data_IF_924871064733
#
_entry.id   IF_924871064733
#
_cell.length_a   1.000
_cell.length_b   1.000
_cell.length_c   1.000
_cell.angle_alpha   90.00
_cell.angle_beta   90.00
_cell.angle_gamma   90.00
#
_symmetry.space_group_name_H-M   'P 1'
#
loop_
_entity.id
_entity.type
_entity.pdbx_description
1 polymer ?
#
# COMPACT_ATOMS: atom_id res chain seq x y z
N UNK A 1 5.16 -32.90 6.52
CA UNK A 1 5.34 -31.18 5.47
C UNK A 1 6.73 -30.78 6.04
N UNK A 2 7.34 -30.94 5.86
CA UNK A 2 9.44 -30.56 5.77
C UNK A 2 9.18 -29.11 5.58
N UNK A 3 9.26 -28.15 6.28
CA UNK A 3 9.30 -26.73 5.51
C UNK A 3 10.62 -26.58 5.17
N UNK A 4 10.95 -26.39 3.45
CA UNK A 4 12.25 -26.06 2.73
C UNK A 4 12.77 -25.43 4.17
N UNK A 5 13.90 -25.56 4.94
CA UNK A 5 14.70 -24.99 5.16
C UNK A 5 15.02 -23.48 4.13
N UNK A 6 14.97 -21.94 4.74
CA UNK A 6 15.32 -21.32 4.28
C UNK A 6 16.76 -20.90 3.68
N UNK A 7 17.14 -21.61 3.81
CA UNK A 7 19.09 -21.83 3.52
C UNK A 7 18.71 -22.49 2.00
N UNK A 8 18.31 -23.03 1.97
CA UNK A 8 18.66 -24.22 0.24
C UNK A 8 17.53 -23.94 -0.75
N UNK A 9 18.40 -23.20 -1.82
CA UNK A 9 17.42 -22.35 -3.02
C UNK A 9 16.87 -23.83 -3.71
N UNK A 10 15.81 -23.04 -3.86
CA UNK A 10 15.20 -24.51 -5.29
C UNK A 10 16.24 -24.56 -6.26
N UNK A 11 16.68 -24.35 -6.74
CA UNK A 11 18.37 -24.10 -7.65
C UNK A 11 19.10 -25.64 -7.76
N UNK A 12 19.22 -25.31 -6.01
CA UNK A 12 20.19 -26.40 -5.18
C UNK A 12 19.08 -27.79 -4.80
N UNK A 13 18.42 -27.84 -4.42
CA UNK A 13 17.19 -28.67 -4.44
C UNK A 13 16.40 -29.34 -5.68
N UNK A 14 15.93 -28.78 -6.95
CA UNK A 14 15.18 -29.55 -8.07
C UNK A 14 16.43 -30.30 -8.50
N UNK A 15 17.50 -29.86 -8.91
CA UNK A 15 18.15 -31.71 -9.12
C UNK A 15 18.07 -32.97 -8.60
N UNK A 16 17.99 -32.87 -6.87
CA UNK A 16 18.16 -33.58 -6.45
C UNK A 16 16.38 -34.25 -6.46
N UNK A 17 15.66 -33.76 -5.98
CA UNK A 17 14.24 -34.22 -6.66
C UNK A 17 14.14 -34.90 -8.42
N UNK A 18 14.57 -34.24 -8.72
CA UNK A 18 14.70 -34.68 -10.43
C UNK A 18 15.66 -35.99 -10.38
N UNK A 19 16.71 -36.06 -9.73
CA UNK A 19 17.19 -37.53 -9.87
C UNK A 19 16.39 -38.69 -9.33
N UNK A 20 15.30 -38.48 -7.87
CA UNK A 20 14.64 -39.62 -7.53
C UNK A 20 13.02 -40.04 -8.43
N UNK A 21 12.99 -39.10 -9.09
CA UNK A 21 11.81 -39.07 -10.21
C UNK A 21 12.20 -39.22 -11.72
N UNK A 22 13.89 -39.69 -11.85
CA UNK A 22 14.15 -39.19 -13.56
C UNK A 22 13.74 -39.43 -14.81
N UNK A 23 13.12 -40.70 -14.62
CA UNK A 23 12.53 -41.54 -15.99
C UNK A 23 11.18 -40.75 -16.09
N UNK A 24 10.47 -40.73 -15.19
CA UNK A 24 9.00 -40.03 -15.24
C UNK A 24 9.84 -38.43 -15.93
N UNK A 25 10.19 -37.42 -15.41
CA UNK A 25 10.79 -36.39 -15.34
C UNK A 25 11.00 -35.98 -16.88
N UNK A 26 12.21 -36.95 -17.18
CA UNK A 26 12.12 -36.80 -18.73
C UNK A 26 11.06 -36.69 -19.80
N UNK A 27 10.37 -37.61 -19.46
CA UNK A 27 8.74 -37.87 -20.16
C UNK A 27 7.77 -36.66 -19.72
N UNK A 28 7.74 -36.37 -18.80
CA UNK A 28 7.33 -35.05 -18.68
C UNK A 28 8.25 -33.82 -18.73
N UNK A 29 9.32 -33.33 -19.22
CA UNK A 29 9.72 -32.57 -20.09
C UNK A 29 9.37 -32.36 -21.37
N UNK A 30 9.92 -34.18 -21.58
CA UNK A 30 9.27 -33.83 -22.89
C UNK A 30 8.49 -33.85 -23.68
N UNK A 31 7.34 -33.99 -23.19
CA UNK A 31 6.01 -33.51 -23.23
C UNK A 31 5.62 -31.84 -23.19
N UNK A 32 6.58 -30.97 -22.44
CA UNK A 32 5.91 -29.97 -22.05
C UNK A 32 6.65 -29.11 -23.14
N UNK A 33 7.93 -29.74 -24.19
CA UNK A 33 8.38 -29.12 -24.97
C UNK A 33 7.77 -29.54 -26.38
N UNK A 34 6.81 -30.46 -26.37
CA UNK A 34 6.57 -31.12 -27.63
C UNK A 34 5.44 -29.92 -28.96
N UNK A 35 4.76 -28.93 -28.04
CA UNK A 35 3.83 -28.12 -28.90
C UNK A 35 4.71 -26.85 -28.57
N UNK A 36 5.84 -26.56 -29.20
CA UNK A 36 7.09 -25.44 -29.09
C UNK A 36 6.64 -24.37 -27.60
N UNK A 37 7.24 -23.48 -28.13
CA UNK A 37 7.00 -22.17 -27.46
C UNK A 37 5.75 -21.87 -27.16
N UNK A 38 5.87 -21.66 -25.70
CA UNK A 38 4.45 -21.14 -25.23
C UNK A 38 4.65 -20.72 -23.66
N UNK A 39 3.24 -20.26 -22.68
CA UNK A 39 3.60 -20.27 -21.69
C UNK A 39 2.54 -21.52 -20.74
N UNK A 40 2.11 -21.64 -19.56
CA UNK A 40 2.03 -23.19 -19.34
C UNK A 40 1.93 -22.42 -17.55
N UNK A 41 0.18 -22.25 -16.94
CA UNK A 41 0.07 -22.15 -16.30
C UNK A 41 0.49 -23.78 -15.09
N UNK A 42 0.13 -24.37 -13.77
CA UNK A 42 0.79 -24.92 -13.02
C UNK A 42 -0.64 -26.14 -13.36
N UNK A 43 -1.99 -25.74 -13.67
CA UNK A 43 -3.04 -26.49 -13.99
C UNK A 43 -2.55 -27.18 -15.71
N UNK A 44 -1.30 -26.57 -16.45
CA UNK A 44 -1.34 -27.24 -17.71
C UNK A 44 -0.20 -28.22 -17.97
N UNK A 45 0.39 -28.13 -16.46
CA UNK A 45 1.88 -28.80 -16.05
C UNK A 45 1.28 -29.98 -15.46
N UNK A 46 0.30 -30.15 -14.81
CA UNK A 46 -0.17 -31.05 -14.55
C UNK A 46 -1.37 -31.77 -15.04
N UNK A 47 -2.05 -31.70 -15.69
CA UNK A 47 -2.50 -32.31 -16.98
C UNK A 47 -1.57 -32.86 -18.03
N UNK A 48 -0.29 -32.34 -18.33
CA UNK A 48 0.51 -33.01 -19.23
C UNK A 48 0.99 -33.78 -18.62
N UNK A 49 1.58 -33.90 -17.18
CA UNK A 49 2.24 -34.67 -16.40
C UNK A 49 1.38 -35.94 -16.10
N UNK A 50 0.09 -35.79 -16.05
CA UNK A 50 -0.95 -36.97 -15.90
C UNK A 50 -1.12 -37.80 -17.43
N UNK A 51 -0.86 -36.94 -18.38
CA UNK A 51 -1.12 -38.03 -19.64
C UNK A 51 0.00 -38.55 -19.76
N UNK A 52 1.27 -38.50 -18.93
CA UNK A 52 2.61 -39.23 -19.37
C UNK A 52 2.59 -40.02 -18.16
N UNK A 53 2.40 -40.17 -16.95
CA UNK A 53 1.88 -40.81 -15.70
C UNK A 53 0.23 -41.12 -15.33
N UNK A 54 0.21 -42.21 -16.36
CA UNK A 54 -1.32 -42.64 -16.35
C UNK A 54 -1.20 -43.39 -14.90
N UNK A 55 -0.83 -44.01 -14.39
CA UNK A 55 -0.78 -44.71 -12.92
C UNK A 55 -1.15 -43.69 -11.81
N UNK A 56 -2.12 -43.64 -11.61
CA UNK A 56 -2.10 -42.45 -10.29
C UNK A 56 -1.13 -42.73 -8.99
N UNK A 57 -1.13 -43.95 -8.60
CA UNK A 57 -0.31 -44.28 -7.85
C UNK A 57 1.03 -44.08 -7.66
N UNK A 58 1.69 -44.11 -9.13
CA UNK A 58 3.22 -43.54 -9.30
C UNK A 58 3.12 -42.17 -9.39
N UNK A 59 2.15 -41.40 -9.79
CA UNK A 59 2.04 -40.11 -9.79
C UNK A 59 1.96 -39.16 -8.38
N UNK A 60 1.27 -39.74 -7.59
CA UNK A 60 1.29 -39.73 -5.87
C UNK A 60 2.44 -39.63 -5.37
N UNK A 61 3.20 -40.77 -5.67
CA UNK A 61 4.78 -41.11 -5.26
C UNK A 61 5.83 -39.97 -5.90
N UNK A 62 5.53 -39.99 -7.22
CA UNK A 62 6.10 -38.63 -7.54
C UNK A 62 6.19 -37.41 -7.21
N UNK A 63 4.97 -37.18 -6.73
CA UNK A 63 4.46 -35.66 -6.44
C UNK A 63 4.60 -36.16 -4.84
N UNK A 64 4.72 -37.29 -4.26
CA UNK A 64 5.07 -37.41 -2.59
C UNK A 64 6.71 -36.88 -2.17
N UNK A 65 6.66 -35.85 -1.51
CA UNK A 65 8.08 -34.94 -1.29
C UNK A 65 8.80 -33.92 -1.92
N UNK A 66 9.46 -33.49 -1.71
CA UNK A 66 10.37 -32.48 -2.21
C UNK A 66 9.95 -31.74 -3.25
N UNK A 67 9.91 -32.90 -4.51
CA UNK A 67 9.44 -32.43 -5.76
C UNK A 67 7.92 -32.10 -5.90
N UNK A 68 6.71 -32.57 -5.00
CA UNK A 68 5.68 -32.05 -5.15
C UNK A 68 5.85 -30.91 -4.55
N UNK A 69 6.48 -30.61 -3.33
CA UNK A 69 6.64 -29.36 -2.39
C UNK A 69 7.28 -28.12 -3.30
N UNK A 70 8.30 -28.60 -4.37
CA UNK A 70 8.80 -27.61 -5.60
C UNK A 70 7.93 -27.38 -6.31
N UNK A 71 6.66 -28.17 -6.76
CA UNK A 71 5.71 -28.35 -8.01
C UNK A 71 4.42 -27.45 -8.04
N UNK A 72 3.90 -27.50 -6.72
CA UNK A 72 2.46 -27.10 -6.10
C UNK A 72 3.22 -25.88 -6.02
N UNK A 73 4.48 -25.01 -5.56
CA UNK A 73 4.84 -23.75 -5.54
C UNK A 73 5.05 -22.81 -7.21
N UNK A 74 4.96 -23.89 -7.75
CA UNK A 74 4.99 -22.96 -9.52
C UNK A 74 3.50 -22.24 -9.65
N UNK A 75 4.01 -20.87 -10.44
CA UNK A 75 3.05 -19.79 -10.62
C UNK A 75 2.70 -19.59 -11.92
N UNK A 76 4.21 -20.11 -13.00
CA UNK A 76 4.40 -20.24 -14.36
C UNK A 76 5.32 -21.12 -14.61
N UNK A 77 5.54 -21.74 -15.87
CA UNK A 77 6.66 -21.90 -16.94
C UNK A 77 6.35 -21.23 -17.91
N UNK A 78 7.59 -20.94 -18.38
CA UNK A 78 7.62 -20.51 -19.83
C UNK A 78 8.72 -21.52 -20.42
N UNK A 79 7.83 -22.04 -21.88
CA UNK A 79 8.63 -23.31 -22.89
C UNK A 79 9.35 -22.67 -24.08
N UNK A 80 10.63 -22.35 -23.83
CA UNK A 80 11.40 -22.10 -25.27
C UNK A 80 12.40 -23.97 -25.63
N UNK A 81 12.01 -24.85 -26.30
CA UNK A 81 12.72 -26.02 -26.24
C UNK A 81 14.18 -25.22 -26.63
N UNK A 82 15.34 -26.00 -26.14
CA UNK A 82 15.28 -27.22 -25.14
C UNK A 82 15.30 -26.67 -24.18
N UNK A 83 14.57 -25.52 -23.73
CA UNK A 83 14.47 -25.03 -22.08
C UNK A 83 13.30 -24.91 -21.45
N UNK A 84 12.52 -25.09 -20.12
CA UNK A 84 11.35 -24.96 -19.87
C UNK A 84 12.00 -23.98 -18.30
N UNK A 85 11.60 -22.85 -18.35
CA UNK A 85 11.91 -21.76 -17.03
C UNK A 85 10.62 -21.84 -16.25
N UNK A 86 10.89 -21.93 -15.10
CA UNK A 86 9.79 -21.95 -13.78
C UNK A 86 9.79 -20.50 -13.28
N UNK A 87 8.91 -19.68 -13.15
CA UNK A 87 8.40 -19.30 -12.00
C UNK A 87 8.01 -19.30 -10.77
N UNK A 88 8.67 -19.34 -9.92
CA UNK A 88 8.16 -20.09 -8.52
C UNK A 88 7.69 -19.55 -7.06
N UNK A 89 6.98 -19.90 -6.46
CA UNK A 89 6.68 -19.01 -4.77
C UNK A 89 6.72 -19.86 -3.82
N UNK A 90 7.49 -20.46 -3.33
CA UNK A 90 7.87 -20.73 -1.75
C UNK A 90 7.01 -20.28 -0.69
N UNK A 91 6.63 -19.11 -0.66
CA UNK A 91 5.98 -18.29 0.37
C UNK A 91 5.80 -16.86 -0.34
N UNK A 92 4.65 -15.91 0.37
CA UNK A 92 4.42 -14.67 0.03
C UNK A 92 5.57 -14.00 -0.09
N UNK A 93 5.59 -13.00 -0.99
CA UNK A 93 6.76 -12.61 -1.07
C UNK A 93 8.04 -12.88 -1.35
N UNK A 94 8.30 -14.01 -1.73
CA UNK A 94 9.45 -14.12 -2.09
C UNK A 94 9.38 -15.40 -3.42
N UNK A 95 10.13 -15.03 -4.11
CA UNK A 95 10.33 -15.48 -5.32
C UNK A 95 11.80 -16.32 -6.12
N UNK A 96 11.34 -17.53 -6.94
CA UNK A 96 12.81 -17.97 -7.09
C UNK A 96 12.25 -18.41 -8.60
N UNK A 97 13.51 -18.15 -9.67
CA UNK A 97 13.42 -18.41 -10.95
C UNK A 97 14.61 -19.70 -11.12
N UNK A 98 14.06 -20.48 -12.17
CA UNK A 98 15.20 -21.66 -12.16
C UNK A 98 14.67 -21.81 -14.33
N UNK A 99 15.91 -22.45 -14.68
CA UNK A 99 16.09 -23.10 -16.13
C UNK A 99 16.23 -24.37 -15.92
N UNK A 100 15.41 -24.89 -16.78
CA UNK A 100 15.59 -26.32 -16.75
C UNK A 100 15.74 -26.97 -18.27
N UNK A 101 17.15 -27.71 -18.63
CA UNK A 101 16.89 -28.50 -19.89
C UNK A 101 16.45 -29.72 -20.24
N UNK A 102 15.55 -29.51 -21.11
CA UNK A 102 14.30 -31.08 -21.30
C UNK A 102 15.37 -32.55 -21.60
N UNK A 103 16.46 -32.08 -22.14
CA UNK A 103 17.11 -32.97 -22.46
C UNK A 103 18.00 -34.36 -21.35
N UNK A 104 18.91 -33.46 -20.54
CA UNK A 104 19.41 -34.03 -18.60
C UNK A 104 19.06 -33.81 -17.88
N UNK A 105 17.76 -32.41 -17.86
CA UNK A 105 17.13 -31.63 -16.82
C UNK A 105 18.40 -31.32 -15.80
N UNK A 106 19.51 -30.79 -16.23
CA UNK A 106 19.97 -29.78 -15.51
C UNK A 106 19.81 -28.52 -14.91
N UNK A 107 19.47 -27.72 -14.01
CA UNK A 107 18.90 -26.75 -13.66
C UNK A 107 19.57 -25.90 -13.34
N UNK A 108 19.38 -24.31 -13.43
CA UNK A 108 20.39 -23.34 -13.64
C UNK A 108 19.21 -21.88 -12.78
N UNK A 109 19.36 -21.61 -11.59
CA UNK A 109 19.00 -20.88 -11.36
C UNK A 109 19.31 -19.42 -11.77
N UNK A 110 18.32 -18.44 -12.21
CA UNK A 110 18.50 -17.63 -13.10
C UNK A 110 17.22 -16.36 -12.09
N UNK A 111 18.09 -14.97 -12.71
CA UNK A 111 17.54 -13.68 -12.35
C UNK A 111 16.00 -13.56 -12.47
N UNK A 112 15.50 -12.97 -12.16
CA UNK A 112 13.90 -12.25 -12.65
C UNK A 112 13.85 -11.64 -14.07
N UNK A 113 14.64 -10.69 -14.23
CA UNK A 113 15.13 -10.17 -15.30
C UNK A 113 15.75 -10.99 -16.79
N UNK A 114 16.37 -12.51 -16.19
CA UNK A 114 16.06 -13.15 -17.20
C UNK A 114 15.40 -14.28 -17.53
N UNK A 115 14.39 -14.31 -16.39
CA UNK A 115 13.03 -14.88 -16.39
C UNK A 115 12.29 -14.49 -18.03
N UNK A 116 11.97 -13.04 -17.24
CA UNK A 116 11.17 -12.03 -18.33
C UNK A 116 11.65 -12.32 -20.06
N UNK A 117 13.19 -12.25 -20.03
CA UNK A 117 13.86 -12.33 -21.41
C UNK A 117 13.56 -13.51 -21.91
N UNK A 118 13.38 -14.71 -21.10
CA UNK A 118 13.41 -16.00 -21.76
C UNK A 118 11.82 -16.13 -21.67
N UNK A 119 11.18 -15.43 -21.56
CA UNK A 119 9.48 -15.24 -22.04
C UNK A 119 9.12 -14.31 -22.74
N UNK A 120 10.21 -13.64 -23.03
CA UNK A 120 10.07 -12.41 -24.12
C UNK A 120 10.33 -13.42 -25.51
N UNK A 121 11.29 -14.13 -25.40
CA UNK A 121 11.85 -15.31 -26.71
C UNK A 121 10.20 -16.18 -27.06
N UNK A 122 9.53 -16.38 -26.50
CA UNK A 122 8.34 -17.00 -27.05
C UNK A 122 7.80 -16.17 -28.13
N UNK A 123 7.81 -14.73 -27.86
CA UNK A 123 6.65 -13.90 -28.91
C UNK A 123 7.94 -13.33 -29.62
N UNK A 124 8.92 -13.04 -29.36
CA UNK A 124 10.00 -11.95 -30.53
C UNK A 124 11.51 -12.04 -29.50
N UNK A 125 11.93 -12.89 -30.59
CA UNK A 125 13.99 -13.12 -30.43
C UNK A 125 14.69 -11.81 -30.33
N UNK A 126 13.88 -11.14 -31.25
CA UNK A 126 14.79 -9.66 -31.39
C UNK A 126 15.23 -9.22 -30.24
N UNK A 127 13.33 -8.96 -29.55
CA UNK A 127 13.00 -8.03 -28.47
C UNK A 127 13.73 -7.96 -27.55
N UNK A 128 13.64 -9.40 -27.03
CA UNK A 128 14.76 -10.05 -25.90
C UNK A 128 15.90 -10.06 -25.85
N UNK A 129 16.14 -9.88 -27.04
CA UNK A 129 17.98 -9.51 -27.06
C UNK A 129 18.19 -8.46 -27.20
N UNK A 130 17.60 -7.17 -27.20
CA UNK A 130 17.88 -6.14 -27.50
C UNK A 130 18.71 -5.50 -26.46
N UNK A 131 20.14 -4.72 -26.67
CA UNK A 131 20.59 -4.19 -25.48
C UNK A 131 19.69 -3.00 -25.05
N UNK A 132 19.33 -2.20 -25.77
CA UNK A 132 18.32 -0.88 -25.35
C UNK A 132 17.04 -0.87 -25.37
N UNK A 133 17.11 -2.27 -24.69
CA UNK A 133 15.28 -2.84 -23.88
C UNK A 133 14.97 -1.87 -22.94
N UNK A 134 14.00 -1.13 -22.50
CA UNK A 134 13.97 -0.66 -21.29
C UNK A 134 13.73 -1.46 -19.97
N UNK A 135 14.13 -1.52 -18.99
CA UNK A 135 14.40 -2.24 -17.97
C UNK A 135 13.86 -1.18 -16.66
N UNK A 136 12.92 -1.38 -16.06
CA UNK A 136 12.03 -0.63 -14.73
C UNK A 136 12.50 -1.48 -13.76
N UNK A 137 13.79 -0.78 -12.95
CA UNK A 137 13.89 -1.66 -11.63
C UNK A 137 13.81 -0.53 -10.74
N UNK A 138 12.56 -0.92 -9.80
CA UNK A 138 12.42 0.24 -8.98
C UNK A 138 13.11 -0.28 -7.36
N UNK A 139 13.92 -1.37 -7.16
CA UNK A 139 14.92 -1.77 -6.35
C UNK A 139 16.41 -1.13 -6.28
N UNK A 140 16.64 -0.58 -7.14
CA UNK A 140 17.66 0.14 -7.58
C UNK A 140 17.63 1.51 -6.80
N UNK A 141 16.57 2.26 -6.06
CA UNK A 141 16.14 3.43 -5.48
C UNK A 141 16.43 3.14 -4.08
N UNK A 142 17.57 3.62 -3.37
CA UNK A 142 17.85 3.22 -1.85
C UNK A 142 16.66 3.96 -1.02
N UNK A 143 15.85 2.86 -0.71
CA UNK A 143 14.76 3.31 -0.23
C UNK A 143 15.72 3.37 1.30
N UNK A 144 15.34 4.73 2.20
CA UNK A 144 16.21 4.91 3.50
C UNK A 144 15.63 3.82 4.85
N UNK A 145 14.23 2.97 4.67
CA UNK A 145 13.88 2.34 5.13
C UNK A 145 14.12 0.71 4.91
N UNK A 146 14.55 0.29 6.30
CA UNK A 146 14.43 -1.43 5.98
C UNK A 146 13.62 -2.35 5.28
N UNK A 147 13.64 -3.06 5.00
CA UNK A 147 13.09 -4.02 4.65
C UNK A 147 12.66 -5.46 4.92
N UNK A 148 11.15 -5.12 5.86
CA UNK A 148 10.78 -6.76 6.30
C UNK A 148 11.14 -7.75 5.58
N UNK A 149 11.53 -8.65 6.01
CA UNK A 149 11.67 -10.52 5.57
C UNK A 149 10.46 -11.26 6.12
N UNK A 150 10.20 -10.48 6.70
CA UNK A 150 8.71 -12.13 7.60
C UNK A 150 7.69 -11.81 6.79
N UNK A 151 7.31 -12.32 5.80
CA UNK A 151 5.83 -12.71 5.29
C UNK A 151 4.51 -12.27 6.34
N UNK A 152 5.07 -12.57 7.38
CA UNK A 152 3.82 -12.10 8.59
C UNK A 152 3.06 -10.69 8.92
N UNK A 153 4.74 -10.05 8.33
CA UNK A 153 4.57 -8.64 8.21
C UNK A 153 3.72 -8.02 7.19
N UNK A 154 3.82 -8.90 6.11
CA UNK A 154 3.19 -7.82 4.64
C UNK A 154 1.57 -7.07 5.50
N UNK A 155 0.93 -6.32 5.03
CA UNK A 155 -0.18 -5.27 5.57
C UNK A 155 -0.11 -4.74 6.75
N UNK A 156 1.08 -5.08 7.70
CA UNK A 156 1.30 -4.34 8.67
C UNK A 156 2.49 -3.22 8.75
N UNK A 157 2.25 -2.47 7.76
CA UNK A 157 3.41 -1.15 7.33
C UNK A 157 3.60 -0.21 8.26
N UNK A 158 2.20 -0.09 8.91
CA UNK A 158 2.22 1.21 10.01
C UNK A 158 3.14 0.61 11.31
N UNK A 159 2.58 -0.43 11.83
CA UNK A 159 3.61 -0.99 13.16
C UNK A 159 5.11 -1.30 13.01
N UNK A 160 5.34 -1.14 11.75
CA UNK A 160 6.82 -1.08 11.45
C UNK A 160 7.51 -0.11 11.20
N UNK A 161 6.80 1.30 10.55
CA UNK A 161 7.27 2.90 10.47
C UNK A 161 7.43 2.97 12.22
N UNK A 162 6.62 2.66 12.82
CA UNK A 162 6.69 2.82 14.27
C UNK A 162 8.03 2.69 14.84
N UNK A 163 8.06 1.38 15.09
CA UNK A 163 9.10 1.13 15.47
C UNK A 163 10.38 1.39 15.03
N UNK A 164 10.62 1.87 13.92
CA UNK A 164 11.67 2.35 12.85
C UNK A 164 11.68 3.65 13.25
N UNK A 165 10.81 4.56 13.39
CA UNK A 165 11.17 5.69 13.68
C UNK A 165 11.33 5.92 15.15
N UNK A 166 10.42 5.24 16.24
CA UNK A 166 10.90 5.07 17.42
C UNK A 166 12.27 5.15 17.27
N UNK A 167 13.00 4.01 16.74
CA UNK A 167 14.21 3.50 16.94
C UNK A 167 15.45 4.56 16.46
N UNK A 168 14.61 5.34 15.81
CA UNK A 168 15.58 6.13 14.99
C UNK A 168 15.86 7.47 15.95
N UNK A 169 14.25 7.78 16.89
CA UNK A 169 14.01 8.85 17.99
C UNK A 169 14.99 8.51 19.11
N UNK A 170 15.31 7.09 19.58
CA UNK A 170 16.15 6.73 20.99
C UNK A 170 17.60 7.04 20.95
N UNK A 171 17.66 7.97 20.25
CA UNK A 171 19.06 8.32 19.98
C UNK A 171 19.58 9.48 20.98
N UNK A 172 20.27 10.83 20.47
CA UNK A 172 20.76 11.47 21.26
C UNK A 172 19.39 12.87 21.80
N UNK A 173 19.89 13.73 22.19
CA UNK A 173 18.75 14.75 22.35
C UNK A 173 18.74 15.18 21.13
N UNK A 174 19.37 15.65 20.33
CA UNK A 174 18.98 16.09 18.75
C UNK A 174 18.34 14.68 17.86
N UNK A 175 18.22 13.83 18.06
CA UNK A 175 17.12 12.60 17.71
C UNK A 175 15.72 13.20 17.30
N UNK A 176 15.59 13.99 18.51
CA UNK A 176 14.37 14.03 18.79
C UNK A 176 13.75 15.54 17.98
N UNK A 177 14.62 16.45 17.67
CA UNK A 177 14.62 17.32 17.39
C UNK A 177 13.70 17.47 16.13
N UNK A 178 13.65 16.76 15.06
CA UNK A 178 12.68 16.52 13.98
C UNK A 178 10.91 16.58 14.29
N UNK A 179 11.02 15.92 15.69
CA UNK A 179 9.38 15.90 15.79
C UNK A 179 9.13 17.31 16.52
N UNK A 180 10.12 17.90 16.80
CA UNK A 180 10.14 19.11 17.60
C UNK A 180 9.47 19.84 16.51
N UNK A 181 10.31 19.97 15.19
CA UNK A 181 9.96 20.49 13.96
C UNK A 181 8.68 20.66 13.21
N UNK A 182 8.74 19.25 13.42
CA UNK A 182 7.38 18.83 12.55
C UNK A 182 5.70 19.27 13.78
N UNK A 183 6.16 19.50 14.38
CA UNK A 183 5.07 19.78 15.61
C UNK A 183 5.24 21.92 15.54
N UNK A 184 6.55 22.46 15.10
CA UNK A 184 6.22 23.57 14.92
C UNK A 184 5.86 24.09 14.13
N UNK A 185 5.75 22.99 12.68
CA UNK A 185 5.01 23.66 11.48
C UNK A 185 3.41 23.19 11.11
N UNK A 186 2.98 22.53 11.92
CA UNK A 186 1.26 22.34 12.44
C UNK A 186 0.85 23.60 12.41
N UNK A 187 0.34 23.80 10.97
CA UNK A 187 -0.65 25.08 10.83
C UNK A 187 -1.83 24.72 10.06
N UNK A 188 -3.13 25.62 10.12
CA UNK A 188 -4.28 25.54 10.13
C UNK A 188 -4.81 26.99 9.27
N UNK A 189 -4.77 27.43 8.34
CA UNK A 189 -5.32 28.84 7.91
C UNK A 189 -4.58 29.78 8.32
N UNK A 190 -3.19 29.46 8.81
CA UNK A 190 -2.69 30.72 9.23
C UNK A 190 -2.51 30.96 11.01
N UNK A 191 -3.31 29.56 11.30
CA UNK A 191 -3.24 29.62 13.25
C UNK A 191 -2.23 28.90 13.38
N UNK A 192 -1.69 28.76 13.85
CA UNK A 192 -0.78 27.41 14.61
C UNK A 192 -1.65 26.46 15.37
N UNK A 193 -0.94 25.64 15.62
CA UNK A 193 -1.31 24.53 16.36
C UNK A 193 -0.09 23.43 17.19
N UNK A 194 -0.63 23.09 17.97
CA UNK A 194 0.12 22.64 18.86
C UNK A 194 1.37 23.39 19.89
N UNK A 195 2.07 23.66 19.12
CA UNK A 195 3.49 24.40 19.57
C UNK A 195 3.90 25.61 19.14
N UNK A 196 4.25 26.80 19.44
CA UNK A 196 5.10 28.04 18.82
C UNK A 196 6.25 27.84 19.39
N UNK A 197 6.97 28.85 18.44
CA UNK A 197 8.40 29.12 18.74
C UNK A 197 9.04 28.96 20.11
N UNK A 198 8.64 29.94 20.89
CA UNK A 198 8.87 29.40 22.59
C UNK A 198 9.22 28.02 22.95
N UNK A 199 8.58 26.96 22.28
CA UNK A 199 9.38 25.34 22.60
C UNK A 199 10.16 24.79 21.45
N UNK A 200 10.71 25.66 20.64
CA UNK A 200 11.40 25.42 19.40
C UNK A 200 12.43 24.43 19.40
N UNK A 201 12.98 23.51 21.01
CA UNK A 201 13.77 22.64 21.10
C UNK A 201 13.26 21.70 21.74
N UNK A 202 13.63 20.18 21.92
CA UNK A 202 13.43 19.43 22.48
C UNK A 202 13.43 19.41 24.16
N UNK A 203 14.36 20.36 24.49
CA UNK A 203 14.53 20.48 26.38
C UNK A 203 13.69 21.51 26.63
N UNK A 204 13.22 22.38 25.64
CA UNK A 204 12.39 23.44 26.27
C UNK A 204 10.86 23.23 25.97
N UNK A 205 10.41 22.24 24.93
CA UNK A 205 9.14 21.46 24.87
C UNK A 205 9.31 20.30 26.42
N UNK A 206 10.52 19.44 26.65
CA UNK A 206 9.78 18.86 27.71
C UNK A 206 9.91 19.24 28.92
N UNK A 207 10.76 20.56 29.47
CA UNK A 207 10.49 21.36 30.56
C UNK A 207 8.74 21.56 30.84
N UNK A 208 8.55 21.93 29.80
CA UNK A 208 7.36 22.81 29.52
C UNK A 208 6.21 21.98 29.35
N UNK A 209 6.31 20.26 28.92
CA UNK A 209 5.12 19.86 29.02
C UNK A 209 5.61 18.85 30.79
N UNK A 210 6.33 19.01 31.36
CA UNK A 210 6.04 18.67 32.94
C UNK A 210 5.20 19.91 33.50
N UNK A 211 6.08 21.16 33.68
CA UNK A 211 4.59 22.25 34.06
C UNK A 211 3.15 22.07 33.92
N UNK A 212 3.07 22.29 32.26
CA UNK A 212 1.52 21.76 31.85
C UNK A 212 1.12 20.31 32.67
N UNK A 213 1.58 19.25 32.86
CA UNK A 213 1.30 17.89 33.17
C UNK A 213 1.01 18.32 34.76
N UNK A 214 1.98 19.00 35.95
CA UNK A 214 1.11 19.42 36.85
C UNK A 214 0.04 20.13 37.22
N UNK A 215 -0.08 21.80 36.01
CA UNK A 215 -1.08 22.14 36.40
C UNK A 215 -2.62 21.89 36.18
N UNK A 216 -2.51 20.65 34.52
CA UNK A 216 -3.33 20.00 34.27
C UNK A 216 -3.78 18.78 35.26
N UNK A 217 -3.22 18.03 36.07
CA UNK A 217 -3.55 17.44 37.17
C UNK A 217 -4.13 18.70 38.54
N UNK A 218 -4.20 19.55 38.82
CA UNK A 218 -5.03 20.49 39.59
C UNK A 218 -6.16 21.23 39.10
N UNK A 219 -6.32 20.73 37.69
CA UNK A 219 -8.36 21.01 37.25
C UNK A 219 -9.20 20.16 37.48
N UNK A 220 -10.44 20.30 37.11
CA UNK A 220 -11.31 18.86 37.12
C UNK A 220 -11.01 18.32 35.92
N UNK A 221 -11.68 16.77 35.03
CA UNK A 221 -10.93 16.66 33.86
C UNK A 221 -11.63 16.63 32.63
N UNK A 222 -12.97 17.53 32.94
CA UNK A 222 -13.99 17.90 32.21
C UNK A 222 -13.86 19.40 31.68
N UNK A 223 -12.74 19.99 32.47
CA UNK A 223 -12.80 21.36 32.17
C UNK A 223 -11.86 22.06 30.93
N UNK A 224 -12.98 22.30 30.23
CA UNK A 224 -12.59 22.66 28.59
C UNK A 224 -11.57 23.79 28.80
N UNK A 225 -11.05 23.57 27.25
CA UNK A 225 -9.32 23.92 26.59
C UNK A 225 -9.63 25.30 27.00
N UNK A 226 -10.65 26.01 26.56
CA UNK A 226 -10.89 27.35 26.91
C UNK A 226 -10.53 28.12 27.68
N UNK A 227 -11.06 27.64 29.02
CA UNK A 227 -10.82 28.51 30.39
C UNK A 227 -9.21 27.88 30.80
N UNK A 228 -8.52 27.58 30.12
CA UNK A 228 -7.09 27.58 30.16
C UNK A 228 -6.00 27.75 29.33
N UNK A 229 -6.82 27.93 27.66
CA UNK A 229 -6.07 28.39 26.76
C UNK A 229 -5.18 29.93 26.66
N UNK A 230 -5.30 30.91 27.22
CA UNK A 230 -4.70 32.22 27.53
C UNK A 230 -2.90 31.74 28.05
N UNK A 231 -3.36 30.96 29.62
CA UNK A 231 -2.20 30.66 30.27
C UNK A 231 -1.17 28.94 29.57
N UNK A 232 -1.81 28.74 28.86
CA UNK A 232 -1.07 27.37 27.80
C UNK A 232 -0.26 28.30 26.62
N UNK A 233 -0.91 29.12 26.06
CA UNK A 233 -0.31 29.91 25.07
C UNK A 233 1.03 30.93 25.51
N UNK A 234 0.86 31.21 26.55
CA UNK A 234 1.72 32.25 27.35
C UNK A 234 3.40 30.89 27.49
N UNK A 235 2.94 29.38 27.83
CA UNK A 235 3.54 28.83 27.71
C UNK A 235 4.17 27.97 26.59
N UNK A 236 3.78 28.75 25.38
CA UNK A 236 4.15 28.21 24.49
C UNK A 236 3.69 26.69 23.71
N UNK A 237 1.86 26.89 24.30
CA UNK A 237 1.42 25.61 24.00
C UNK A 237 0.21 26.43 23.29
N UNK A 238 -0.17 25.87 21.93
CA UNK A 238 -1.27 26.23 20.95
C UNK A 238 -2.53 25.12 20.66
N UNK A 239 -3.59 25.74 20.32
CA UNK A 239 -4.46 24.88 20.53
C UNK A 239 -4.70 22.94 19.51
N UNK A 240 -5.10 22.43 19.37
CA UNK A 240 -4.96 21.19 19.12
C UNK A 240 -4.33 19.87 20.12
N UNK A 241 -4.11 20.29 21.39
CA UNK A 241 -3.95 18.77 21.94
C UNK A 241 -5.25 18.11 22.86
N UNK A 242 -6.39 18.82 22.74
CA UNK A 242 -7.63 18.05 23.57
C UNK A 242 -8.82 19.02 23.78
N UNK A 243 -9.70 18.73 23.78
CA UNK A 243 -11.14 19.71 24.06
C UNK A 243 -10.96 19.96 25.59
N UNK A 244 -10.39 18.83 26.70
CA UNK A 244 -11.26 18.97 27.88
C UNK A 244 -9.48 18.76 28.83
N UNK A 245 -9.34 19.43 29.69
CA UNK A 245 -8.12 19.01 30.55
C UNK A 245 -7.57 17.42 30.58
N UNK A 246 -8.37 16.46 30.58
CA UNK A 246 -8.06 14.95 30.58
C UNK A 246 -7.30 14.87 29.38
N UNK A 247 -8.34 15.05 27.95
CA UNK A 247 -7.68 15.02 26.84
C UNK A 247 -6.13 14.98 26.53
N UNK A 248 -6.06 16.68 27.15
CA UNK A 248 -4.87 17.53 26.97
C UNK A 248 -3.50 16.80 27.75
N UNK A 249 -3.90 16.36 28.84
CA UNK A 249 -2.79 15.61 29.44
C UNK A 249 -2.52 14.72 29.31
N UNK A 250 -3.42 13.53 28.96
CA UNK A 250 -2.81 12.31 27.98
C UNK A 250 -2.24 12.68 26.98
N UNK A 251 -2.69 13.69 25.68
CA UNK A 251 -2.09 13.74 24.61
C UNK A 251 -0.36 14.36 25.22
N UNK A 252 -0.06 14.91 26.35
CA UNK A 252 0.87 15.95 26.45
C UNK A 252 1.77 14.22 26.99
N UNK A 253 0.75 13.71 28.04
CA UNK A 253 1.75 12.55 28.57
C UNK A 253 2.22 11.50 27.38
N UNK A 254 1.84 11.03 26.52
CA UNK A 254 2.12 10.36 25.25
C UNK A 254 3.28 10.98 24.16
N UNK A 255 3.33 12.29 23.99
CA UNK A 255 4.32 13.22 23.90
C UNK A 255 5.45 13.18 24.56
N UNK A 256 5.74 13.55 26.22
CA UNK A 256 6.28 13.24 27.41
C UNK A 256 7.01 11.53 27.28
N UNK A 257 6.15 10.96 27.58
CA UNK A 257 6.76 9.46 27.11
C UNK A 257 7.28 8.94 25.94
N UNK A 258 7.00 9.54 24.39
CA UNK A 258 8.42 9.25 23.51
C UNK A 258 9.43 10.11 23.28
N UNK A 259 9.15 11.43 24.54
CA UNK A 259 10.59 12.16 24.43
C UNK A 259 11.25 11.57 25.31
N UNK A 260 10.96 10.87 26.65
CA UNK A 260 12.12 10.41 27.82
C UNK A 260 12.12 9.03 27.30
N UNK A 261 10.90 8.24 26.65
CA UNK A 261 11.54 6.68 26.46
C UNK A 261 11.27 6.60 24.83
N UNK A 262 11.21 6.42 24.23
CA UNK A 262 10.45 6.27 22.86
C UNK A 262 10.00 4.69 22.42
N UNK A 263 8.90 4.56 22.60
CA UNK A 263 8.36 3.56 22.06
C UNK A 263 7.19 3.43 21.09
N UNK A 264 6.87 2.10 20.42
CA UNK A 264 5.72 2.40 18.92
C UNK A 264 4.36 2.82 19.61
N UNK A 265 4.52 2.58 20.60
CA UNK A 265 2.89 2.41 21.29
C UNK A 265 2.49 3.69 21.67
N UNK A 266 2.94 4.37 21.91
CA UNK A 266 3.17 5.73 22.85
C UNK A 266 2.87 7.08 21.63
N UNK A 267 4.03 6.46 20.34
CA UNK A 267 4.22 7.06 19.28
C UNK A 267 3.20 6.93 18.39
N UNK A 268 2.20 5.66 18.08
CA UNK A 268 0.76 5.53 17.63
C UNK A 268 -0.29 6.52 18.41
N UNK A 269 -0.23 6.29 19.65
CA UNK A 269 -1.32 7.39 20.13
C UNK A 269 -1.20 8.22 19.84
N UNK A 270 0.23 9.55 19.82
CA UNK A 270 0.49 10.32 19.56
C UNK A 270 0.04 10.97 18.80
N UNK A 271 0.54 10.18 17.42
CA UNK A 271 0.30 10.67 16.52
C UNK A 271 -1.16 10.99 15.27
N UNK A 272 -1.87 9.58 16.57
CA UNK A 272 -3.51 9.33 16.18
C UNK A 272 -4.12 10.83 16.50
N UNK A 273 -3.63 11.45 17.46
CA UNK A 273 -4.40 12.45 18.05
C UNK A 273 -3.86 14.01 17.79
N UNK A 274 -2.57 13.84 16.28
CA UNK A 274 -2.22 15.15 15.83
C UNK A 274 -3.79 16.07 15.36
N UNK A 275 -3.74 17.17 14.92
CA UNK A 275 -5.03 17.66 14.36
C UNK A 275 -3.80 18.08 12.94
N UNK A 276 -4.38 16.87 12.28
CA UNK A 276 -3.41 17.04 10.65
C UNK A 276 -4.56 17.52 9.24
N UNK A 277 -5.54 16.19 9.51
CA UNK A 277 -6.12 15.82 8.15
C UNK A 277 -7.40 16.89 8.63
N UNK A 278 -7.66 17.96 7.78
CA UNK A 278 -8.92 18.19 7.66
C UNK A 278 -9.44 18.45 6.65
N UNK A 279 -9.05 18.64 4.90
CA UNK A 279 -9.44 18.57 3.22
C UNK A 279 -9.00 17.45 3.14
N UNK A 280 -9.64 16.05 2.21
CA UNK A 280 -9.59 15.52 1.87
C UNK A 280 -9.61 15.51 0.45
N UNK A 281 -9.17 14.90 -0.62
CA UNK A 281 -9.19 14.72 -2.24
C UNK A 281 -9.39 13.10 -2.47
N UNK A 282 -9.84 12.85 -2.79
CA UNK A 282 -10.88 11.29 -3.16
C UNK A 282 -10.95 11.50 -4.81
N UNK A 283 -9.85 10.79 -5.71
CA UNK A 283 -10.00 10.89 -7.09
C UNK A 283 -10.72 9.40 -7.58
N UNK A 284 -12.04 9.30 -8.50
CA UNK A 284 -12.35 8.21 -8.90
C UNK A 284 -12.96 8.85 -10.49
N UNK A 285 -11.80 8.90 -11.38
CA UNK A 285 -12.31 9.91 -12.86
C UNK A 285 -12.86 9.34 -13.58
N UNK A 286 -13.16 7.84 -13.65
CA UNK A 286 -13.95 6.89 -14.75
C UNK A 286 -15.44 6.52 -14.18
N UNK A 287 -16.09 6.21 -15.13
CA UNK A 287 -17.29 5.87 -15.04
C UNK A 287 -18.47 6.91 -14.88
N UNK A 288 -19.39 6.89 -14.20
CA UNK A 288 -20.88 7.46 -14.17
C UNK A 288 -20.69 7.69 -12.03
N UNK A 289 -19.94 8.53 -11.87
CA UNK A 289 -19.97 8.59 -10.61
C UNK A 289 -21.22 10.10 -10.10
N UNK A 290 -21.77 9.22 -9.50
CA UNK A 290 -23.31 9.53 -8.46
C UNK A 290 -23.93 9.09 -7.86
N UNK A 291 -25.06 9.50 -7.26
CA UNK A 291 -25.86 9.22 -5.97
C UNK A 291 -27.14 8.10 -6.24
N UNK A 292 -27.54 8.04 -7.41
CA UNK A 292 -28.59 7.89 -7.95
C UNK A 292 -28.58 7.44 -9.52
N UNK A 293 -29.51 6.72 -10.33
CA UNK A 293 -29.71 6.14 -11.11
C UNK A 293 -27.97 5.85 -12.26
N UNK A 294 -27.11 5.34 -11.43
CA UNK A 294 -25.68 5.16 -12.04
C UNK A 294 -24.94 3.70 -11.63
N UNK A 295 -26.20 2.96 -11.02
CA UNK A 295 -25.65 1.67 -10.82
C UNK A 295 -26.05 0.93 -12.27
N UNK A 296 -24.90 0.07 -12.47
CA UNK A 296 -25.45 -0.71 -13.49
C UNK A 296 -24.73 -0.17 -15.22
N UNK A 297 -24.79 1.10 -14.84
CA UNK A 297 -23.65 2.04 -16.17
C UNK A 297 -22.46 1.49 -16.30
N UNK A 298 -21.66 1.33 -17.71
CA UNK A 298 -20.62 1.12 -17.87
C UNK A 298 -19.53 1.88 -16.94
N UNK A 299 -18.94 0.78 -16.76
CA UNK A 299 -17.72 1.54 -15.59
C UNK A 299 -18.33 2.05 -14.16
N UNK A 300 -19.16 1.70 -13.53
CA UNK A 300 -20.09 2.12 -12.59
C UNK A 300 -20.58 1.27 -12.03
N UNK A 301 -20.17 0.81 -10.23
CA UNK A 301 -20.34 -0.55 -9.67
C UNK A 301 -20.03 -0.46 -8.17
N UNK A 302 -19.48 -1.59 -7.91
CA UNK A 302 -19.45 -1.33 -6.42
C UNK A 302 -17.95 0.00 -6.11
N UNK A 303 -16.84 0.58 -7.00
CA UNK A 303 -16.28 1.40 -6.50
C UNK A 303 -17.07 2.90 -5.86
N UNK A 304 -17.93 3.31 -7.20
CA UNK A 304 -18.60 4.23 -6.54
C UNK A 304 -19.68 4.37 -5.07
N UNK A 305 -20.38 3.08 -4.64
CA UNK A 305 -20.96 2.54 -3.51
C UNK A 305 -19.31 2.42 -2.65
N UNK A 306 -18.66 2.33 -2.91
CA UNK A 306 -17.75 1.92 -1.47
C UNK A 306 -17.12 3.80 -1.57
N UNK A 307 -17.23 4.79 -2.05
CA UNK A 307 -16.49 5.42 -1.83
C UNK A 307 -17.65 6.66 -1.34
N UNK A 308 -18.88 6.45 -1.81
CA UNK A 308 -19.91 6.81 -1.38
C UNK A 308 -19.86 7.12 0.28
N UNK A 309 -20.05 5.34 0.76
CA UNK A 309 -20.20 4.94 2.15
C UNK A 309 -18.87 5.09 3.00
N UNK A 310 -17.39 5.22 2.57
CA UNK A 310 -15.98 5.96 2.68
C UNK A 310 -16.51 7.15 3.20
N UNK A 311 -16.60 8.09 2.89
CA UNK A 311 -16.67 9.27 2.96
C UNK A 311 -17.93 9.62 4.14
N UNK A 312 -19.23 9.14 3.94
CA UNK A 312 -19.51 9.37 5.49
C UNK A 312 -18.64 9.17 6.68
N UNK A 313 -18.77 7.99 6.29
CA UNK A 313 -17.76 7.57 7.55
C UNK A 313 -16.67 8.06 7.94
N UNK A 314 -15.34 8.91 6.78
CA UNK A 314 -14.67 9.66 6.80
C UNK A 314 -14.93 10.78 7.52
N UNK A 315 -15.77 11.19 7.43
CA UNK A 315 -17.00 12.96 7.72
C UNK A 315 -16.98 12.80 9.30
N UNK A 316 -18.09 11.72 9.58
CA UNK A 316 -18.05 11.60 10.96
C UNK A 316 -16.32 11.58 12.06
N UNK A 317 -15.64 10.90 11.16
CA UNK A 317 -14.82 10.53 12.14
C UNK A 317 -13.79 11.97 12.31
N UNK A 318 -13.86 12.96 10.95
CA UNK A 318 -13.14 13.99 11.05
C UNK A 318 -13.58 14.80 11.85
N UNK A 319 -15.14 15.06 11.81
CA UNK A 319 -15.78 15.71 12.62
C UNK A 319 -15.53 15.41 14.25
N UNK A 320 -15.71 14.31 15.09
CA UNK A 320 -15.33 13.98 16.22
C UNK A 320 -14.06 14.26 16.49
N UNK A 321 -13.03 13.33 15.79
CA UNK A 321 -11.71 14.42 15.84
C UNK A 321 -11.16 15.55 15.98
N UNK A 322 -11.74 16.42 15.11
CA UNK A 322 -11.65 18.41 15.34
C UNK A 322 -12.19 18.40 16.38
N UNK A 323 -13.52 17.86 16.76
CA UNK A 323 -13.90 18.07 17.85
C UNK A 323 -13.21 17.82 19.43
N UNK A 324 -13.01 16.19 19.64
CA UNK A 324 -11.75 15.76 20.78
C UNK A 324 -10.49 16.65 20.39
N UNK A 325 -10.12 17.02 19.39
CA UNK A 325 -8.76 18.08 19.58
C UNK A 325 -8.89 19.74 20.34
N UNK A 326 -10.18 20.10 20.03
CA UNK A 326 -10.59 21.63 20.85
C UNK A 326 -10.14 22.34 19.62
N UNK A 327 -10.71 21.88 18.13
CA UNK A 327 -11.22 22.64 17.38
C UNK A 327 -12.04 22.99 16.98
N UNK A 328 -12.30 24.00 16.32
CA UNK A 328 -13.64 24.48 15.48
C UNK A 328 -13.71 24.44 14.23
N UNK A 329 -12.97 23.65 13.33
CA UNK A 329 -12.31 23.90 12.00
C UNK A 329 -13.38 22.85 11.44
N UNK A 330 -14.26 23.27 10.34
CA UNK A 330 -14.90 22.71 9.50
C UNK A 330 -14.33 21.44 8.40
N UNK A 331 -14.28 20.08 8.67
CA UNK A 331 -13.52 19.64 7.91
C UNK A 331 -14.65 19.80 5.97
N UNK A 332 -13.35 19.20 5.18
CA UNK A 332 -14.06 19.63 3.59
C UNK A 332 -13.36 18.37 3.09
N UNK A 333 -14.71 17.02 2.79
CA UNK A 333 -13.89 16.21 1.44
C UNK A 333 -15.12 16.47 0.18
N UNK A 334 -13.45 16.17 -0.64
CA UNK A 334 -13.95 16.59 -2.34
C UNK A 334 -13.56 14.97 -2.88
N UNK A 335 -14.98 15.13 -3.51
CA UNK A 335 -14.44 13.50 -4.61
C UNK A 335 -14.07 13.92 -5.67
N UNK A 336 -13.12 14.27 -6.58
CA UNK A 336 -13.30 14.50 -7.68
C UNK A 336 -13.31 13.29 -8.89
N UNK A 337 -14.59 13.59 -9.81
CA UNK A 337 -14.88 12.37 -10.59
C UNK A 337 -14.66 13.99 -12.41
N UNK A 338 -14.76 12.71 -13.21
CA UNK A 338 -15.13 13.44 -14.38
C UNK A 338 -16.62 14.06 -14.32
N UNK A 339 -16.94 15.27 -15.05
CA UNK A 339 -17.78 15.77 -16.14
C UNK A 339 -17.90 15.35 -17.11
N UNK A 340 -19.68 14.74 -17.19
CA UNK A 340 -19.72 14.01 -18.25
C UNK A 340 -21.52 14.81 -19.15
N UNK A 341 -20.98 15.98 -19.65
CA UNK A 341 -22.41 16.77 -20.32
C UNK A 341 -23.47 16.16 -20.64
N UNK A 342 -23.10 15.17 -21.54
CA UNK A 342 -24.30 14.49 -22.31
C UNK A 342 -25.00 13.39 -21.60
N UNK A 343 -24.19 13.00 -20.43
CA UNK A 343 -24.92 12.02 -19.48
C UNK A 343 -26.58 12.35 -19.18
N UNK A 344 -27.38 11.70 -19.64
CA UNK A 344 -29.11 12.25 -19.39
C UNK A 344 -29.45 11.00 -18.64
N UNK A 345 -30.26 11.45 -17.75
CA UNK A 345 -31.21 10.45 -16.69
C UNK A 345 -30.20 10.61 -15.18
N UNK A 346 -28.73 11.03 -15.37
CA UNK A 346 -28.33 11.26 -14.16
C UNK A 346 -27.58 12.64 -13.89
N UNK A 347 -27.04 12.72 -12.56
CA UNK A 347 -26.23 13.98 -12.20
C UNK A 347 -24.81 14.34 -13.05
N UNK A 348 -24.37 13.66 -13.33
CA UNK A 348 -22.94 13.49 -13.73
C UNK A 348 -22.97 14.34 -14.33
N UNK A 349 -23.77 15.35 -15.20
CA UNK A 349 -23.39 16.53 -16.14
C UNK A 349 -23.20 18.13 -15.01
N UNK A 350 -23.51 17.80 -13.64
CA UNK A 350 -23.40 18.68 -12.66
C UNK A 350 -22.21 18.87 -12.20
N UNK A 351 -21.51 19.94 -12.33
CA UNK A 351 -20.28 20.77 -11.90
C UNK A 351 -20.37 19.74 -10.14
N UNK A 352 -20.77 20.51 -9.89
CA UNK A 352 -20.99 20.44 -7.87
C UNK A 352 -22.13 19.45 -7.40
N UNK A 353 -22.13 18.79 -6.65
CA UNK A 353 -22.87 18.20 -6.20
C UNK A 353 -22.78 17.68 -4.78
N UNK A 354 -23.82 17.40 -3.80
CA UNK A 354 -23.44 17.51 -2.20
C UNK A 354 -23.99 16.10 -2.19
N UNK A 355 -22.97 15.72 -1.49
CA UNK A 355 -23.08 14.08 -0.92
C UNK A 355 -24.05 13.90 0.28
N UNK A 356 -25.38 12.85 -0.29
CA UNK A 356 -26.31 12.39 0.95
C UNK A 356 -26.08 11.81 2.20
N UNK A 357 -26.59 12.68 3.06
CA UNK A 357 -26.38 12.11 4.57
C UNK A 357 -24.68 12.97 4.91
N UNK A 358 -24.21 13.61 4.53
CA UNK A 358 -22.76 14.52 4.81
C UNK A 358 -23.37 15.89 4.97
N UNK A 359 -22.46 16.72 5.83
CA UNK A 359 -22.54 18.28 5.46
C UNK A 359 -21.29 19.09 5.58
N UNK A 360 -20.45 18.31 5.04
CA UNK A 360 -19.07 19.12 4.67
C UNK A 360 -18.50 18.21 2.64
N UNK A 361 -19.29 17.52 2.46
CA UNK A 361 -18.43 16.61 1.63
C UNK A 361 -19.55 16.55 0.27
N UNK A 362 -18.33 17.05 -0.97
CA UNK A 362 -18.85 17.23 -2.25
C UNK A 362 -18.15 16.28 -3.26
N UNK A 363 -19.40 16.11 -4.31
CA UNK A 363 -18.58 15.75 -5.59
C UNK A 363 -18.08 16.62 -6.32
N UNK A 364 -16.86 17.01 -6.91
CA UNK A 364 -16.47 17.40 -7.61
C UNK A 364 -16.57 17.31 -9.46
N UNK A 365 -16.46 17.61 -10.35
CA UNK A 365 -16.54 17.24 -11.73
C UNK A 365 -16.00 17.80 -12.37
N UNK A 366 -15.08 17.59 -12.73
CA UNK A 366 -14.11 18.29 -13.80
C UNK A 366 -14.17 17.50 -14.99
N UNK A 367 -14.52 18.29 -16.52
CA UNK A 367 -14.43 17.85 -17.87
C UNK A 367 -13.15 17.74 -18.49
N UNK A 368 -13.16 16.27 -18.80
CA UNK A 368 -12.10 15.82 -19.50
C UNK A 368 -11.52 17.07 -21.05
N UNK A 369 -10.73 17.43 -21.10
CA UNK A 369 -10.48 18.35 -22.54
C UNK A 369 -9.09 18.18 -22.85
N UNK A 370 -9.11 17.99 -24.79
CA UNK A 370 -7.99 18.01 -25.29
C UNK A 370 -8.67 19.18 -26.35
N UNK A 371 -6.83 20.08 -26.28
CA UNK A 371 -6.67 21.30 -27.06
C UNK A 371 -7.78 22.21 -26.81
N UNK A 372 -8.38 22.31 -25.82
CA UNK A 372 -9.19 23.28 -24.64
C UNK A 372 -10.70 22.81 -25.38
N UNK A 373 -10.68 21.87 -26.13
CA UNK A 373 -12.29 20.92 -26.58
C UNK A 373 -12.46 20.02 -25.27
N UNK A 374 -13.91 20.30 -24.59
CA UNK A 374 -14.33 18.88 -23.88
C UNK A 374 -14.44 17.95 -24.50
N UNK A 375 -14.59 16.95 -23.71
CA UNK A 375 -15.22 15.47 -24.78
C UNK A 375 -16.29 15.75 -23.62
N UNK A 376 -17.35 15.87 -24.14
CA UNK A 376 -18.87 15.50 -23.81
C UNK A 376 -19.39 14.26 -23.67
N UNK A 377 -19.05 12.96 -23.93
CA UNK A 377 -19.70 11.66 -24.16
C UNK A 377 -18.92 11.03 -23.49
N UNK A 378 -19.45 9.74 -22.62
CA UNK A 378 -18.89 8.80 -21.94
C UNK A 378 -17.98 8.20 -22.24
N UNK A 379 -16.53 7.64 -21.89
CA UNK A 379 -15.49 7.35 -22.39
C UNK A 379 -15.21 5.92 -21.83
N UNK A 380 -14.98 4.86 -22.37
CA UNK A 380 -14.34 3.62 -21.31
C UNK A 380 -13.58 3.66 -20.43
N UNK A 381 -13.07 3.41 -18.85
CA UNK A 381 -11.82 3.32 -18.44
C UNK A 381 -10.55 2.59 -19.00
N UNK A 382 -10.54 2.25 -20.11
CA UNK A 382 -9.24 1.32 -20.77
C UNK A 382 -8.65 3.06 -21.70
N UNK A 383 -9.31 4.09 -21.91
CA UNK A 383 -9.40 5.13 -23.06
C UNK A 383 -9.31 6.28 -22.33
N UNK A 384 -9.30 6.62 -20.32
CA UNK A 384 -9.35 7.54 -20.19
C UNK A 384 -7.77 8.13 -19.95
N UNK A 385 -6.42 7.71 -20.47
CA UNK A 385 -5.46 8.01 -20.35
C UNK A 385 -4.89 9.53 -20.61
N UNK A 386 -4.96 9.55 -21.99
CA UNK A 386 -4.93 10.44 -22.87
C UNK A 386 -5.70 11.89 -22.23
N UNK A 387 -6.37 11.97 -21.08
CA UNK A 387 -7.08 12.80 -20.10
C UNK A 387 -6.72 13.46 -19.19
N UNK A 388 -5.92 12.26 -18.61
CA UNK A 388 -5.47 12.36 -16.78
C UNK A 388 -4.87 13.51 -16.60
N UNK A 389 -3.56 13.46 -17.30
CA UNK A 389 -3.02 15.07 -16.56
C UNK A 389 -3.27 16.24 -17.12
N UNK A 390 -4.30 16.46 -17.31
CA UNK A 390 -5.24 17.51 -17.43
C UNK A 390 -6.46 18.02 -16.52
N UNK A 391 -6.55 16.86 -16.36
CA UNK A 391 -8.07 16.98 -15.12
C UNK A 391 -7.49 16.96 -13.72
N UNK A 392 -6.32 16.32 -13.54
CA UNK A 392 -5.00 16.79 -11.91
C UNK A 392 -4.53 17.91 -12.25
#
# INVERSE_FOLDING_TARGET
>A
MATLKRSDSIADNMPEAFKQSRYHMKRCFAKFIEKGRRTMKLQHLLDEMESVIDDQAQRTRVLEGLLGDIWFSIQEAAVNPPHVAFSIRPSPGFWEFVKVNSADLSVEGITATDYLKFKEMIYDDNWANDANALEVDFGAFDFSVPHLTLSSSIGNGLGFVSKFVTSKLSGSLESAQPLVDYLLSLNHEGEKLMINETLGTVRKLQMALIVAEVYLSGLPKDTLYQNFEISFKEWGFEKGWGNTAERVKETMRFLSEVLQAPDPLNMENFFSRLPTVFNVVIFSPHGYFGQADVLGLPDTGGQVVYILDQVKALEDELLLRIEHQGLNIKPQIIVVTRLIPDARGTKCNQELESINGTKHSIILRVPFSIENRVLRQWVSRFDVYPYLEKML
#
